data_IF_814002870632
#
_entry.id   IF_814002870632
#
_cell.length_a   1.000
_cell.length_b   1.000
_cell.length_c   1.000
_cell.angle_alpha   90.00
_cell.angle_beta   90.00
_cell.angle_gamma   90.00
#
_symmetry.space_group_name_H-M   'P 1'
#
loop_
_entity.id
_entity.type
_entity.pdbx_description
1 polymer ?
#
# COMPACT_ATOMS: atom_id res chain seq x y z
N UNK A 1 0.12 3.15 12.74
CA UNK A 1 -0.14 3.07 11.36
C UNK A 1 -2.07 3.35 11.15
N UNK A 2 -2.27 4.17 10.38
CA UNK A 2 -4.22 4.44 10.09
C UNK A 2 -4.65 3.13 10.05
N UNK A 3 -4.04 1.99 9.74
CA UNK A 3 -4.53 0.86 9.63
C UNK A 3 -5.12 -0.32 10.74
N UNK A 4 -5.25 0.26 11.78
CA UNK A 4 -4.98 0.00 13.52
C UNK A 4 -4.92 -1.43 13.87
N UNK A 5 -5.87 -2.08 13.90
CA UNK A 5 -6.21 -3.57 13.82
C UNK A 5 -5.55 -4.67 13.20
N UNK A 6 -5.15 -3.91 11.73
CA UNK A 6 -4.82 -5.05 10.07
C UNK A 6 -3.47 -4.40 10.74
N UNK A 7 -2.47 -3.93 11.34
CA UNK A 7 -1.17 -3.50 10.92
C UNK A 7 -0.62 -3.64 12.29
N UNK A 8 -1.38 -4.24 13.12
CA UNK A 8 -0.70 -4.26 14.80
C UNK A 8 0.35 -5.03 14.78
N UNK A 9 0.66 -6.06 14.07
CA UNK A 9 1.46 -7.10 14.05
C UNK A 9 2.03 -7.30 12.35
N UNK A 10 1.36 -6.39 11.34
CA UNK A 10 1.63 -6.85 10.22
C UNK A 10 2.29 -4.98 9.50
N UNK A 11 3.55 -5.27 8.79
CA UNK A 11 3.80 -4.19 8.53
C UNK A 11 3.05 -3.79 6.76
N UNK A 12 2.95 -2.69 6.93
CA UNK A 12 1.83 -1.56 5.87
C UNK A 12 2.07 -2.43 4.44
N UNK A 13 2.96 -2.34 3.89
CA UNK A 13 3.28 -3.60 2.25
C UNK A 13 2.72 -4.84 2.14
N UNK A 14 2.75 -5.64 3.39
CA UNK A 14 2.27 -6.63 3.63
C UNK A 14 0.40 -6.89 4.02
N UNK A 15 0.11 -6.09 3.60
CA UNK A 15 -1.40 -6.49 4.18
C UNK A 15 -2.27 -6.49 2.75
N UNK A 16 -3.27 -7.67 3.22
CA UNK A 16 -3.90 -8.64 1.99
C UNK A 16 -4.69 -7.18 1.15
N UNK A 17 -5.08 -7.41 -0.22
CA UNK A 17 -5.62 -7.12 -1.13
C UNK A 17 -6.09 -7.97 -2.32
N UNK A 18 -7.48 -8.04 -2.75
CA UNK A 18 -7.99 -8.38 -4.14
C UNK A 18 -7.88 -9.69 -4.05
N UNK A 19 -8.14 -10.15 -2.72
CA UNK A 19 -8.37 -12.05 -2.63
C UNK A 19 -7.20 -12.05 -2.48
N UNK A 20 -6.07 -11.75 -3.49
CA UNK A 20 -5.04 -13.01 -3.50
C UNK A 20 -3.36 -12.26 -3.19
N UNK A 21 -3.72 -11.01 -3.67
CA UNK A 21 -2.52 -9.79 -3.33
C UNK A 21 -2.16 -9.55 -1.87
N UNK A 22 -1.08 -8.68 -1.64
CA UNK A 22 -0.52 -7.96 -0.77
C UNK A 22 -0.07 -6.72 -1.38
N UNK A 23 -0.29 -5.36 -0.81
CA UNK A 23 0.29 -4.14 -1.40
C UNK A 23 1.64 -4.15 -2.10
N UNK A 24 2.96 -4.64 -1.59
CA UNK A 24 3.99 -4.70 -2.06
C UNK A 24 4.25 -5.40 -3.50
N UNK A 25 3.18 -6.42 -3.65
CA UNK A 25 3.30 -6.64 -5.01
C UNK A 25 3.16 -6.01 -6.23
N UNK A 26 2.48 -4.93 -6.03
CA UNK A 26 2.25 -4.04 -7.15
C UNK A 26 3.31 -3.22 -7.64
N UNK A 27 3.79 -2.75 -6.78
CA UNK A 27 5.39 -1.89 -6.96
C UNK A 27 6.50 -3.37 -6.94
N UNK A 28 6.36 -4.18 -6.83
CA UNK A 28 7.55 -5.37 -7.03
C UNK A 28 6.98 -5.69 -8.54
N UNK A 29 5.78 -5.63 -9.06
CA UNK A 29 5.54 -6.43 -10.28
C UNK A 29 5.67 -5.38 -11.21
N UNK A 30 5.43 -4.34 -10.87
CA UNK A 30 5.53 -2.57 -11.78
C UNK A 30 7.19 -2.77 -11.79
N UNK A 31 8.32 -3.09 -11.21
CA UNK A 31 9.28 -2.94 -11.32
C UNK A 31 9.51 -3.77 -12.93
N UNK A 32 9.45 -5.42 -12.30
CA UNK A 32 9.79 -6.50 -13.67
C UNK A 32 9.17 -6.13 -14.64
N UNK A 33 7.91 -5.80 -14.75
CA UNK A 33 7.37 -5.51 -15.82
C UNK A 33 7.98 -3.91 -16.54
N UNK A 34 7.98 -3.39 -16.01
CA UNK A 34 9.24 -2.12 -16.36
C UNK A 34 10.75 -2.43 -16.75
N UNK A 35 11.00 -3.71 -16.71
CA UNK A 35 12.62 -4.02 -16.74
C UNK A 35 13.57 -3.86 -16.39
N UNK A 36 13.26 -3.39 -14.23
CA UNK A 36 14.17 -3.15 -13.37
C UNK A 36 14.15 -4.41 -12.49
N UNK A 37 15.35 -5.02 -12.48
CA UNK A 37 16.02 -6.10 -11.91
C UNK A 37 16.81 -5.99 -10.68
N UNK A 38 16.25 -5.13 -10.10
CA UNK A 38 17.59 -4.12 -8.91
C UNK A 38 16.79 -3.41 -7.58
N UNK A 39 16.21 -4.18 -6.29
CA UNK A 39 15.11 -3.92 -5.51
C UNK A 39 15.54 -3.47 -4.54
N UNK A 40 15.69 -2.56 -3.67
CA UNK A 40 16.00 -2.69 -2.07
C UNK A 40 14.71 -1.98 -2.06
N UNK A 41 13.60 -3.27 -0.42
CA UNK A 41 13.16 -2.82 0.15
C UNK A 41 13.19 -2.46 1.78
N UNK A 42 13.45 -1.58 1.85
CA UNK A 42 13.38 -0.72 3.57
C UNK A 42 12.52 -1.34 4.50
N UNK A 43 12.46 -2.05 4.89
CA UNK A 43 11.78 -2.16 6.04
C UNK A 43 12.27 -1.99 7.53
N UNK A 44 11.53 -1.89 8.35
CA UNK A 44 11.52 -1.83 9.71
C UNK A 44 10.65 -1.74 11.24
N UNK A 45 9.52 -1.63 10.92
CA UNK A 45 8.21 -1.98 11.71
C UNK A 45 7.64 -3.52 11.04
N UNK A 46 7.55 -4.34 12.22
CA UNK A 46 6.86 -5.93 12.10
C UNK A 46 7.42 -6.33 10.71
N UNK A 47 8.69 -6.59 10.86
CA UNK A 47 9.34 -6.85 9.34
C UNK A 47 9.06 -8.30 9.04
N UNK A 48 9.17 -8.82 9.83
CA UNK A 48 9.06 -10.55 10.19
C UNK A 48 7.99 -11.15 8.74
N UNK A 49 6.83 -10.65 8.74
CA UNK A 49 6.10 -11.26 7.62
C UNK A 49 6.13 -10.89 6.15
N UNK A 50 6.11 -9.23 6.19
CA UNK A 50 6.87 -8.63 5.31
C UNK A 50 8.12 -9.65 4.42
N UNK A 51 9.12 -9.98 5.01
CA UNK A 51 10.55 -10.16 5.01
C UNK A 51 10.15 -12.11 4.54
N UNK A 52 9.47 -12.66 5.18
CA UNK A 52 9.04 -13.88 4.67
C UNK A 52 8.35 -13.88 3.82
N UNK A 53 6.90 -12.87 3.51
CA UNK A 53 6.26 -12.99 2.35
C UNK A 53 7.49 -12.78 0.91
N UNK A 54 8.16 -11.69 0.77
CA UNK A 54 9.46 -11.40 -0.22
C UNK A 54 10.11 -12.47 -0.74
N UNK A 55 10.72 -12.74 0.38
CA UNK A 55 12.00 -14.04 0.55
C UNK A 55 13.32 -13.26 -0.35
N UNK A 56 13.00 -14.67 -1.49
CA UNK A 56 14.22 -14.36 -2.59
C UNK A 56 13.55 -13.88 -3.69
N UNK A 57 12.63 -13.05 -3.91
CA UNK A 57 12.07 -12.41 -5.04
C UNK A 57 11.17 -13.11 -6.16
N UNK A 58 11.22 -14.38 -5.89
CA UNK A 58 11.29 -15.42 -6.87
C UNK A 58 9.56 -15.47 -7.78
N UNK A 59 8.64 -14.79 -6.86
CA UNK A 59 7.51 -14.42 -7.22
C UNK A 59 7.22 -13.81 -8.48
N UNK A 60 7.63 -12.33 -7.94
CA UNK A 60 8.04 -11.38 -9.06
C UNK A 60 9.17 -11.58 -9.93
N UNK A 61 9.80 -12.89 -10.29
CA UNK A 61 10.81 -12.61 -11.36
C UNK A 61 12.59 -12.06 -10.55
N UNK A 62 12.56 -11.94 -9.60
CA UNK A 62 13.30 -10.71 -8.91
C UNK A 62 14.23 -12.02 -8.04
N UNK A 63 14.73 -13.06 -7.84
CA UNK A 63 15.94 -13.66 -8.00
C UNK A 63 17.15 -13.83 -8.53
N UNK A 64 17.59 -12.35 -8.97
CA UNK A 64 18.67 -12.49 -9.88
C UNK A 64 20.16 -12.81 -9.30
N UNK A 65 20.79 -13.43 -10.15
CA UNK A 65 22.02 -14.14 -9.80
C UNK A 65 23.15 -12.59 -9.45
N UNK A 66 22.68 -11.44 -10.15
CA UNK A 66 23.12 -10.45 -10.19
C UNK A 66 22.49 -9.32 -10.02
N UNK A 67 21.70 -8.66 -9.28
CA UNK A 67 20.76 -7.75 -8.76
C UNK A 67 20.14 -8.58 -8.21
N UNK A 68 18.33 -8.47 -8.22
CA UNK A 68 17.19 -8.95 -7.39
C UNK A 68 16.82 -8.60 -6.72
N UNK A 69 16.13 -8.60 -5.53
CA UNK A 69 15.02 -8.09 -4.53
C UNK A 69 16.45 -8.32 -3.33
N UNK A 70 16.34 -7.40 -2.98
CA UNK A 70 16.77 -6.91 -1.33
C UNK A 70 16.00 -6.53 -0.26
N UNK A 71 16.17 -7.49 0.47
CA UNK A 71 15.33 -6.22 2.41
C UNK A 71 16.72 -6.06 2.92
N UNK A 72 16.67 -4.68 3.01
CA UNK A 72 17.30 -3.39 3.52
C UNK A 72 16.75 -3.11 5.15
N UNK A 73 16.93 -4.04 6.19
CA UNK A 73 16.40 -3.61 7.43
C UNK A 73 17.79 -2.60 8.09
N UNK A 74 17.05 -1.70 8.72
CA UNK A 74 18.08 -1.05 9.83
C UNK A 74 19.38 -1.76 10.32
N UNK A 75 20.40 -1.56 10.65
CA UNK A 75 21.33 -2.14 11.30
C UNK A 75 22.43 -0.99 12.38
N UNK A 76 23.17 -2.43 12.79
CA UNK A 76 24.30 -1.53 13.81
C UNK A 76 25.23 -1.78 12.93
N UNK A 77 26.18 -0.15 13.15
CA UNK A 77 26.74 0.20 13.18
C UNK A 77 28.33 0.79 13.89
N UNK A 78 29.86 0.37 13.67
CA UNK A 78 30.39 0.89 14.70
C UNK A 78 29.71 2.10 15.80
N UNK A 79 28.96 3.53 15.08
CA UNK A 79 28.37 4.38 16.22
C UNK A 79 26.75 3.76 16.89
N UNK A 80 27.09 2.64 16.41
CA UNK A 80 25.43 2.18 17.52
C UNK A 80 24.81 1.94 16.57
N UNK A 81 23.29 1.10 17.06
CA UNK A 81 22.05 0.50 16.14
C UNK A 81 21.75 2.08 15.94
N UNK A 82 21.36 2.42 14.78
CA UNK A 82 20.03 3.12 14.53
C UNK A 82 19.02 2.91 13.52
N UNK A 83 17.75 2.97 13.81
CA UNK A 83 16.38 2.88 13.27
C UNK A 83 16.61 4.17 12.04
N UNK A 84 15.91 4.00 11.01
CA UNK A 84 15.35 4.87 9.92
C UNK A 84 14.47 6.01 10.53
N UNK A 85 15.42 7.22 10.09
CA UNK A 85 14.57 8.37 11.06
C UNK A 85 13.90 9.43 10.02
N UNK A 86 13.47 8.36 9.15
CA UNK A 86 12.55 9.10 8.11
C UNK A 86 12.98 8.10 6.73
N UNK A 87 11.85 8.78 5.87
CA UNK A 87 11.94 8.11 4.27
C UNK A 87 13.88 8.27 3.69
N UNK A 88 14.06 9.77 3.70
CA UNK A 88 15.22 10.13 3.24
C UNK A 88 16.65 9.35 4.18
N UNK A 89 16.18 9.41 5.26
CA UNK A 89 17.38 8.54 6.34
C UNK A 89 17.26 7.14 5.87
N UNK A 90 16.37 6.49 5.21
CA UNK A 90 16.30 5.06 5.16
C UNK A 90 16.94 5.04 4.03
N UNK A 91 17.24 5.78 3.31
CA UNK A 91 18.06 5.48 1.70
C UNK A 91 19.05 5.96 2.14
N UNK A 92 19.67 7.10 2.58
CA UNK A 92 20.72 7.61 2.97
C UNK A 92 21.56 6.34 4.03
N UNK A 93 21.28 5.53 4.97
CA UNK A 93 21.93 4.44 5.46
C UNK A 93 21.89 3.19 4.52
N UNK A 94 21.22 3.07 2.94
CA UNK A 94 21.70 2.12 2.56
C UNK A 94 22.46 2.56 0.58
N UNK A 95 23.01 3.44 0.80
CA UNK A 95 23.17 4.15 -0.23
C UNK A 95 24.56 3.42 -0.66
N UNK A 96 25.58 2.80 0.29
CA UNK A 96 26.85 1.51 -0.11
C UNK A 96 25.70 0.49 -0.93
N UNK A 97 24.33 0.01 -0.96
CA UNK A 97 24.03 -0.91 -1.29
C UNK A 97 23.31 -0.13 -3.12
N UNK A 98 23.37 0.68 -3.28
CA UNK A 98 22.50 1.38 -4.34
C UNK A 98 24.16 1.89 -5.27
N UNK A 99 25.36 2.53 -4.38
CA UNK A 99 26.97 2.66 -5.11
C UNK A 99 27.08 1.57 -5.45
N UNK A 100 26.65 0.06 -5.07
CA UNK A 100 27.22 -1.43 -5.28
C UNK A 100 27.17 -1.59 -6.85
N UNK A 101 25.47 -1.27 -7.18
CA UNK A 101 25.37 -1.52 -8.91
C UNK A 101 25.72 -0.02 -9.89
N UNK A 102 26.46 0.90 -8.76
CA UNK A 102 26.43 2.58 -10.47
C UNK A 102 25.58 2.98 -11.14
N UNK A 103 24.24 3.27 -10.35
CA UNK A 103 22.93 3.28 -11.00
C UNK A 103 23.37 4.62 -11.59
N UNK A 104 23.20 5.36 -12.98
CA UNK A 104 22.51 6.59 -13.27
C UNK A 104 21.59 7.32 -12.54
N UNK A 105 20.65 6.15 -12.44
CA UNK A 105 19.18 6.86 -12.13
C UNK A 105 18.96 5.47 -10.94
N UNK A 106 18.05 6.23 -9.68
CA UNK A 106 17.29 5.53 -9.03
C UNK A 106 15.86 5.85 -8.97
N UNK A 107 14.87 4.92 -8.85
CA UNK A 107 13.37 5.27 -8.34
C UNK A 107 12.98 5.07 -7.35
N UNK A 108 12.38 5.85 -6.59
CA UNK A 108 12.22 5.51 -4.91
C UNK A 108 10.12 5.16 -5.29
N UNK A 109 9.89 4.38 -4.23
CA UNK A 109 8.68 4.16 -4.60
C UNK A 109 8.11 4.11 -3.26
N UNK A 110 6.82 4.37 -3.02
CA UNK A 110 6.05 3.97 -1.87
C UNK A 110 5.28 1.66 -2.16
N UNK A 111 5.61 1.48 -0.81
CA UNK A 111 5.32 0.29 -1.03
C UNK A 111 3.55 -0.11 -0.29
N UNK A 112 2.76 0.69 -0.69
CA UNK A 112 1.69 0.38 -0.10
C UNK A 112 0.67 1.09 -0.84
N UNK A 113 1.03 1.81 -2.34
CA UNK A 113 -0.05 2.00 -2.93
C UNK A 113 -0.23 0.73 -3.95
N UNK A 114 -1.65 1.29 -4.66
CA UNK A 114 -2.60 0.23 -5.80
C UNK A 114 -2.51 0.78 -7.15
N UNK A 115 -1.57 0.15 -8.09
CA UNK A 115 -1.69 1.11 -8.98
C UNK A 115 -0.84 0.05 -10.18
N UNK A 116 -0.88 0.31 -11.26
CA UNK A 116 -0.35 -0.48 -12.99
C UNK A 116 0.45 0.70 -13.59
N UNK A 117 1.56 0.83 -13.32
CA UNK A 117 2.76 1.82 -13.97
C UNK A 117 4.26 0.87 -15.25
N UNK A 118 4.07 1.56 -15.66
CA UNK A 118 5.80 1.48 -16.76
C UNK A 118 6.07 2.41 -16.06
N UNK A 119 7.27 2.04 -15.19
CA UNK A 119 8.04 3.07 -14.88
C UNK A 119 9.29 3.81 -15.88
N UNK A 120 9.02 2.63 -17.12
CA UNK A 120 10.51 2.74 -18.53
C UNK A 120 10.20 3.95 -18.68
N UNK A 121 8.60 4.39 -18.81
CA UNK A 121 8.52 5.53 -19.25
C UNK A 121 8.52 7.19 -18.63
N UNK A 122 8.28 6.80 -17.33
CA UNK A 122 8.79 7.87 -16.56
C UNK A 122 10.55 8.52 -16.57
N UNK A 123 11.12 6.26 -16.60
CA UNK A 123 12.17 7.07 -17.07
C UNK A 123 12.94 8.05 -17.82
N UNK A 124 12.33 7.58 -19.17
CA UNK A 124 12.39 8.40 -20.33
C UNK A 124 11.85 9.69 -20.23
N UNK A 125 10.65 10.00 -19.73
CA UNK A 125 10.67 11.10 -19.76
C UNK A 125 11.39 12.21 -18.69
N UNK A 126 11.88 11.10 -17.97
CA UNK A 126 13.38 12.44 -17.16
C UNK A 126 14.91 12.24 -17.98
N UNK A 127 14.78 11.55 -18.65
CA UNK A 127 16.49 11.52 -19.70
C UNK A 127 15.63 12.29 -20.67
N UNK A 128 14.82 12.54 -21.28
CA UNK A 128 13.84 13.40 -21.93
C UNK A 128 14.62 15.10 -21.47
N UNK A 129 13.90 14.56 -20.46
CA UNK A 129 14.00 16.70 -20.01
C UNK A 129 15.04 17.03 -19.19
N UNK A 130 16.32 16.24 -19.44
CA UNK A 130 17.99 16.15 -18.76
C UNK A 130 17.46 16.48 -16.85
N UNK A 131 16.40 15.72 -16.67
CA UNK A 131 16.02 16.02 -15.06
C UNK A 131 17.00 16.00 -14.24
N UNK A 132 16.77 16.67 -12.94
CA UNK A 132 17.49 16.04 -11.92
C UNK A 132 16.41 15.17 -10.52
N UNK A 133 15.13 15.94 -10.69
CA UNK A 133 14.14 14.44 -10.48
C UNK A 133 13.24 14.89 -10.80
N UNK A 134 12.36 13.34 -10.99
CA UNK A 134 11.36 13.92 -11.87
C UNK A 134 10.17 13.03 -10.63
N UNK A 135 8.88 13.50 -11.08
CA UNK A 135 7.84 13.02 -9.55
C UNK A 135 6.60 12.81 -10.24
N UNK A 136 5.74 11.44 -10.15
CA UNK A 136 5.02 11.00 -10.60
C UNK A 136 3.77 12.04 -9.97
N UNK A 137 2.57 11.80 -10.60
CA UNK A 137 1.55 12.74 -10.00
C UNK A 137 0.48 12.54 -10.65
N UNK A 138 -0.49 12.60 -9.79
CA UNK A 138 -2.00 12.43 -10.58
C UNK A 138 -2.64 13.50 -10.12
N UNK A 139 -3.81 13.44 -11.04
CA UNK A 139 -4.95 15.02 -11.07
C UNK A 139 -6.09 14.17 -9.43
N UNK A 140 -6.65 14.38 -8.62
CA UNK A 140 -7.47 14.39 -7.32
C UNK A 140 -8.78 15.21 -7.23
N UNK A 141 -9.40 14.63 -6.91
CA UNK A 141 -10.42 15.87 -6.24
C UNK A 141 -10.01 16.87 -5.35
N UNK A 142 -10.18 17.77 -5.91
CA UNK A 142 -9.70 19.45 -4.84
C UNK A 142 -10.22 18.68 -3.15
N UNK A 143 -11.39 18.20 -2.66
CA UNK A 143 -11.21 17.54 -1.40
C UNK A 143 -10.08 17.31 -0.82
N UNK A 144 -9.78 15.87 -1.59
CA UNK A 144 -8.69 15.18 -0.98
C UNK A 144 -7.34 15.76 -1.49
N UNK A 145 -6.84 16.59 -2.33
CA UNK A 145 -5.71 17.29 -2.41
C UNK A 145 -4.87 17.29 -1.17
N UNK A 146 -5.52 18.10 0.31
CA UNK A 146 -5.10 18.29 1.56
C UNK A 146 -4.36 16.91 2.06
N UNK A 147 -4.34 15.79 1.69
CA UNK A 147 -4.19 14.83 2.00
C UNK A 147 -2.84 14.19 1.24
N UNK A 148 -2.51 14.59 0.49
CA UNK A 148 -0.92 14.52 -0.25
C UNK A 148 -0.10 15.80 -0.63
N UNK A 149 1.22 15.78 -0.76
CA UNK A 149 1.86 16.69 -1.32
C UNK A 149 1.29 16.73 -2.47
N UNK A 150 1.22 18.18 -2.52
CA UNK A 150 0.67 19.02 -3.86
C UNK A 150 1.49 19.89 -4.67
N UNK A 151 1.58 19.79 -6.17
CA UNK A 151 2.51 20.33 -7.13
C UNK A 151 1.77 21.11 -7.92
N UNK A 152 2.71 22.24 -8.10
CA UNK A 152 2.36 23.62 -9.22
C UNK A 152 3.55 23.50 -9.80
N UNK A 153 3.28 23.21 -11.32
CA UNK A 153 4.02 23.10 -12.50
C UNK A 153 3.49 24.05 -13.26
N UNK A 154 4.99 25.15 -14.73
CA UNK A 154 4.20 25.55 -15.55
C UNK A 154 4.19 24.62 -16.55
N UNK A 155 3.88 25.40 -17.95
CA UNK A 155 3.67 24.96 -19.33
C UNK A 155 3.97 23.61 -19.98
N UNK A 156 5.57 23.78 -19.29
CA UNK A 156 6.14 22.53 -19.51
C UNK A 156 6.30 21.78 -18.52
N UNK A 157 5.60 21.29 -17.61
CA UNK A 157 5.58 20.56 -16.14
C UNK A 157 6.71 20.65 -15.62
N UNK A 158 7.62 21.43 -15.48
CA UNK A 158 8.59 22.20 -14.71
C UNK A 158 7.87 22.67 -13.26
N UNK A 159 8.24 21.65 -12.15
CA UNK A 159 7.94 22.05 -11.00
C UNK A 159 8.51 23.53 -10.28
N UNK A 160 7.20 24.05 -9.94
CA UNK A 160 7.26 25.21 -9.15
C UNK A 160 7.56 25.58 -7.92
N UNK A 161 6.45 24.98 -7.38
CA UNK A 161 6.03 24.69 -6.15
C UNK A 161 5.94 23.71 -5.86
N UNK A 162 5.84 23.30 -4.53
CA UNK A 162 5.41 21.65 -3.48
C UNK A 162 5.06 22.75 -2.37
N UNK A 163 4.18 21.75 -2.23
CA UNK A 163 3.68 21.93 -0.80
C UNK A 163 2.84 20.53 -0.06
N UNK A 164 3.18 19.99 0.97
CA UNK A 164 3.57 19.14 1.24
C UNK A 164 1.95 18.95 2.71
N UNK A 165 1.14 18.51 2.48
CA UNK A 165 -0.39 18.04 2.83
C UNK A 165 -0.99 19.73 2.99
N UNK A 166 -1.11 20.85 2.36
CA UNK A 166 -1.54 21.75 2.11
C UNK A 166 -3.16 21.77 2.84
N UNK A 167 -3.34 23.09 4.02
CA UNK A 167 -5.01 23.22 4.50
C UNK A 167 -6.00 23.82 3.14
N UNK A 168 -5.32 24.50 2.56
CA UNK A 168 -5.73 25.00 1.46
C UNK A 168 -4.73 24.66 0.02
N UNK A 169 -5.56 23.48 -0.49
CA UNK A 169 -4.86 23.41 -1.87
C UNK A 169 -4.93 24.67 -3.06
N UNK A 170 -3.43 24.72 -3.78
CA UNK A 170 -3.36 25.51 -4.88
C UNK A 170 -3.49 25.02 -6.15
N UNK A 171 -3.62 23.66 -6.38
CA UNK A 171 -3.39 22.81 -7.44
C UNK A 171 -4.06 21.12 -6.42
N UNK A 172 -4.82 20.67 -8.17
CA UNK A 172 -5.05 19.10 -7.53
C UNK A 172 -4.02 18.17 -8.09
N UNK A 173 -2.96 18.58 -8.42
CA UNK A 173 -1.76 17.48 -9.20
C UNK A 173 -0.48 17.07 -7.52
N UNK A 174 -1.33 15.83 -7.30
CA UNK A 174 -1.02 15.22 -6.28
C UNK A 174 -0.17 14.23 -6.56
N UNK A 175 1.39 14.63 -5.71
CA UNK A 175 2.39 13.49 -5.59
C UNK A 175 1.74 11.74 -5.48
N UNK A 176 2.07 11.16 -5.93
CA UNK A 176 2.46 9.82 -6.12
C UNK A 176 3.20 9.20 -4.81
N UNK A 177 4.15 9.69 -4.37
CA UNK A 177 5.49 9.05 -3.56
C UNK A 177 6.10 8.26 -4.74
N UNK A 178 6.02 8.58 -5.85
CA UNK A 178 6.74 7.65 -7.30
C UNK A 178 8.16 8.96 -7.29
N UNK A 179 8.94 8.71 -7.67
CA UNK A 179 9.92 9.51 -7.92
C UNK A 179 11.17 8.94 -8.56
N UNK A 180 11.79 9.61 -9.94
CA UNK A 180 13.08 9.17 -10.53
C UNK A 180 14.25 10.49 -10.04
N UNK A 181 15.19 9.79 -9.56
CA UNK A 181 16.21 10.77 -9.43
C UNK A 181 17.73 10.24 -10.21
N UNK A 182 18.41 11.85 -10.96
CA UNK A 182 20.00 11.20 -11.37
C UNK A 182 20.89 11.11 -9.57
N UNK A 183 21.31 10.00 -9.73
CA UNK A 183 21.56 9.18 -8.40
C UNK A 183 22.52 10.20 -7.82
N UNK A 184 23.84 10.76 -8.59
CA UNK A 184 24.40 12.11 -8.34
C UNK A 184 23.91 13.17 -7.30
N UNK A 185 22.82 13.32 -7.84
CA UNK A 185 21.97 14.50 -7.03
C UNK A 185 21.39 14.12 -6.00
N UNK A 186 20.33 13.25 -6.39
CA UNK A 186 19.90 12.45 -4.57
C UNK A 186 20.87 11.93 -4.18
N UNK A 187 22.27 11.69 -3.65
CA UNK A 187 23.26 11.30 -2.89
C UNK A 187 23.30 12.51 -1.98
N UNK A 188 24.11 13.40 -3.22
CA UNK A 188 24.29 14.84 -2.47
C UNK A 188 23.18 15.55 -1.77
N UNK A 189 22.36 15.61 -2.05
CA UNK A 189 20.89 16.09 -0.65
C UNK A 189 20.75 15.17 0.28
N UNK A 190 21.35 13.81 -0.04
CA UNK A 190 20.54 12.84 1.53
C UNK A 190 21.69 13.14 1.99
N UNK A 191 23.45 13.30 1.90
CA UNK A 191 24.58 14.01 2.29
C UNK A 191 24.25 15.23 3.24
N UNK A 192 23.72 16.15 2.41
CA UNK A 192 23.48 17.47 2.65
C UNK A 192 22.20 17.48 4.00
N UNK A 193 21.19 16.92 3.70
CA UNK A 193 20.14 16.64 4.92
C UNK A 193 20.52 16.09 6.32
N UNK A 194 21.35 14.75 6.01
CA UNK A 194 21.49 13.95 6.99
C UNK A 194 22.75 14.66 8.12
N UNK A 195 23.43 15.68 7.03
CA UNK A 195 24.82 16.46 7.71
C UNK A 195 23.84 17.98 9.26
N UNK A 196 22.38 18.62 7.87
CA UNK A 196 21.59 19.48 8.30
C UNK A 196 20.83 18.92 9.61
N UNK A 197 20.48 17.37 9.63
CA UNK A 197 19.46 17.59 10.40
C UNK A 197 19.82 17.19 11.70
N UNK A 198 21.39 16.64 11.68
CA UNK A 198 22.31 16.09 13.02
C UNK A 198 22.96 17.81 13.46
N UNK A 199 23.34 18.81 12.86
CA UNK A 199 23.40 19.70 13.32
C UNK A 199 22.06 20.33 14.16
N UNK A 200 21.16 20.35 13.46
CA UNK A 200 20.30 21.07 14.36
C UNK A 200 19.49 19.98 15.50
N UNK A 201 20.10 19.00 15.58
CA UNK A 201 19.82 17.84 16.40
C UNK A 201 20.50 18.68 17.75
N UNK A 202 21.85 18.67 17.65
CA UNK A 202 22.87 18.82 18.16
C UNK A 202 22.52 20.52 19.17
N UNK A 203 22.31 21.41 18.15
CA UNK A 203 21.12 22.45 19.00
C UNK A 203 19.95 22.37 19.39
N UNK A 204 19.36 21.45 19.41
CA UNK A 204 17.92 21.11 20.49
C UNK A 204 16.56 21.80 19.45
N UNK A 205 16.94 21.61 18.04
CA UNK A 205 16.13 22.38 16.51
C UNK A 205 15.62 21.66 16.27
N UNK A 206 14.15 21.94 15.94
CA UNK A 206 13.23 21.00 15.28
C UNK A 206 14.08 20.53 13.83
N UNK A 207 14.10 18.84 13.93
CA UNK A 207 14.91 18.48 12.15
C UNK A 207 14.00 17.25 11.86
N UNK A 208 14.11 17.27 10.49
CA UNK A 208 13.30 16.38 9.65
C UNK A 208 14.17 15.10 8.37
N UNK A 209 14.30 14.20 8.22
CA UNK A 209 14.49 13.69 7.05
C UNK A 209 13.48 12.91 6.26
N UNK A 210 12.99 13.83 5.68
CA UNK A 210 11.93 13.33 4.38
C UNK A 210 12.03 13.68 3.32
N UNK A 211 11.46 12.83 2.32
CA UNK A 211 11.54 13.05 1.02
C UNK A 211 11.16 14.00 0.40
N UNK A 212 9.50 14.79 1.02
CA UNK A 212 8.88 15.89 0.64
C UNK A 212 9.26 16.94 1.08
N UNK A 213 9.64 17.20 2.28
CA UNK A 213 9.70 18.15 3.18
C UNK A 213 11.52 18.98 3.27
N UNK A 214 11.93 17.91 3.24
CA UNK A 214 13.45 18.12 3.07
C UNK A 214 14.19 17.82 1.63
N UNK A 215 14.41 16.82 0.86
CA UNK A 215 15.18 17.05 -0.45
C UNK A 215 14.20 17.56 -1.36
N UNK A 216 13.03 17.64 -1.57
CA UNK A 216 12.17 17.99 -2.68
C UNK A 216 12.42 19.34 -2.23
N UNK A 217 11.97 19.81 -1.51
CA UNK A 217 12.33 21.39 -1.35
C UNK A 217 13.77 22.12 -1.08
N UNK A 218 14.60 21.12 -0.85
CA UNK A 218 16.15 21.80 -0.72
C UNK A 218 16.24 22.12 -2.33
N UNK A 219 16.17 20.69 -3.48
CA UNK A 219 16.34 21.25 -4.36
C UNK A 219 15.44 22.14 -5.35
N UNK A 220 14.18 22.02 -5.51
CA UNK A 220 13.47 23.54 -5.40
C UNK A 220 13.99 24.76 -5.49
N UNK A 221 14.53 24.72 -3.71
CA UNK A 221 15.42 26.26 -3.18
C UNK A 221 16.47 26.17 -4.37
N UNK A 222 16.82 25.08 -4.45
CA UNK A 222 18.85 25.49 -4.78
C UNK A 222 18.43 25.46 -6.99
N UNK A 223 16.97 25.44 -7.31
CA UNK A 223 16.57 25.65 -8.47
C UNK A 223 17.18 24.65 -9.32
N UNK A 224 17.02 23.02 -9.09
CA UNK A 224 17.31 21.75 -9.58
C UNK A 224 16.35 22.00 -10.99
N UNK A 225 16.53 21.00 -11.97
CA UNK A 225 15.55 20.82 -12.72
C UNK A 225 14.29 19.34 -12.20
N UNK A 226 13.47 20.03 -11.64
CA UNK A 226 11.78 19.17 -11.36
C UNK A 226 11.18 18.96 -11.75
N UNK A 227 10.69 17.99 -12.64
CA UNK A 227 9.57 17.91 -13.30
C UNK A 227 8.38 16.81 -12.47
N UNK A 228 6.86 17.13 -13.43
CA UNK A 228 6.15 16.14 -12.99
C UNK A 228 6.12 15.36 -13.97
N UNK A 229 5.95 14.10 -13.78
CA UNK A 229 4.95 13.10 -14.73
C UNK A 229 3.45 12.50 -14.53
N UNK A 230 3.06 13.25 -15.39
CA UNK A 230 1.30 12.99 -14.87
C UNK A 230 1.53 11.48 -15.33
N UNK A 231 0.79 10.69 -14.57
CA UNK A 231 -0.08 9.32 -14.52
C UNK A 231 -1.54 9.21 -14.98
N UNK A 232 -1.70 8.98 -15.69
CA UNK A 232 -2.91 8.36 -16.39
C UNK A 232 -3.52 6.91 -15.50
N UNK A 233 -4.43 6.64 -15.15
CA UNK A 233 -4.87 5.02 -14.58
C UNK A 233 -4.69 5.11 -13.30
N UNK A 234 -5.48 4.04 -13.05
CA UNK A 234 -5.71 3.68 -11.58
C UNK A 234 -4.83 3.58 -10.47
N UNK A 235 -4.90 4.93 -9.24
CA UNK A 235 -3.78 4.92 -8.18
C UNK A 235 -4.89 5.12 -6.87
N UNK A 236 -4.47 4.21 -5.90
CA UNK A 236 -4.93 4.11 -4.49
C UNK A 236 -3.84 3.89 -3.71
N UNK A 237 -4.35 4.99 -2.83
CA UNK A 237 -3.24 4.92 -1.04
C UNK A 237 -4.03 4.58 -0.74
N UNK A 238 -4.18 2.95 0.02
CA UNK A 238 -4.85 2.26 1.15
C UNK A 238 -3.84 3.09 2.42
N UNK A 239 -4.26 4.09 2.38
CA UNK A 239 -3.58 4.79 3.79
C UNK A 239 -4.59 4.30 5.26
N UNK A 240 -5.76 4.29 5.04
CA UNK A 240 -7.44 4.00 6.14
C UNK A 240 -7.42 2.99 5.52
N UNK A 241 -8.80 2.74 6.82
CA UNK A 241 -9.47 1.12 6.33
C UNK A 241 -10.50 1.73 5.71
N UNK A 242 -11.22 2.93 5.06
CA UNK A 242 -12.25 3.08 4.28
C UNK A 242 -11.37 3.11 2.86
N UNK A 243 -10.06 3.77 2.76
CA UNK A 243 -9.69 3.55 1.66
C UNK A 243 -9.29 1.85 1.10
N UNK A 244 -8.49 1.43 2.17
CA UNK A 244 -8.84 0.25 1.95
C UNK A 244 -9.88 -0.74 1.42
N UNK A 245 -10.93 -1.23 2.11
CA UNK A 245 -12.07 -1.43 1.54
C UNK A 245 -12.98 -0.87 0.63
N UNK A 246 -12.70 0.37 -0.20
CA UNK A 246 -13.09 1.19 -0.95
C UNK A 246 -12.07 0.47 -2.19
N UNK A 247 -11.32 0.70 -2.25
CA UNK A 247 -9.96 -0.10 -3.22
C UNK A 247 -10.10 -1.96 -3.62
N UNK A 248 -10.69 -2.20 -2.69
CA UNK A 248 -11.13 -3.85 -2.86
C UNK A 248 -12.58 -3.51 -3.50
N UNK A 249 -13.37 -2.71 -3.42
CA UNK A 249 -15.05 -2.76 -3.78
C UNK A 249 -14.90 -2.53 -4.97
N UNK A 250 -13.86 -1.46 -5.58
CA UNK A 250 -13.64 -1.03 -6.91
C UNK A 250 -13.56 -2.27 -8.05
N UNK A 251 -13.10 -3.11 -7.70
CA UNK A 251 -12.52 -4.32 -8.31
C UNK A 251 -13.58 -5.20 -8.45
N UNK A 252 -14.76 -5.45 -7.94
CA UNK A 252 -16.40 -5.67 -8.34
C UNK A 252 -17.17 -4.73 -8.79
N UNK A 253 -16.89 -3.37 -9.41
CA UNK A 253 -18.10 -2.32 -9.55
C UNK A 253 -17.92 -3.02 -11.35
N UNK A 254 -19.09 -2.21 -11.59
CA UNK A 254 -19.52 -2.76 -13.18
C UNK A 254 -18.49 -2.08 -14.41
N UNK A 255 -18.04 -1.01 -13.55
CA UNK A 255 -16.66 -0.56 -14.62
C UNK A 255 -15.49 -0.70 -13.53
N UNK A 256 -14.66 -1.92 -13.91
CA UNK A 256 -13.77 -2.21 -13.12
C UNK A 256 -12.38 -1.11 -13.51
N UNK A 257 -12.25 -0.02 -12.94
CA UNK A 257 -11.03 0.43 -12.95
C UNK A 257 -9.67 0.21 -12.88
N UNK A 258 -9.18 -1.12 -12.13
CA UNK A 258 -8.17 -1.27 -11.99
C UNK A 258 -7.92 -2.94 -12.72
N UNK A 259 -7.84 -3.14 -13.95
CA UNK A 259 -7.73 -4.96 -14.33
C UNK A 259 -6.60 -5.88 -13.87
N UNK A 260 -6.87 -6.74 -13.32
CA UNK A 260 -6.46 -7.77 -12.64
C UNK A 260 -5.86 -8.96 -13.52
N UNK A 261 -7.18 -9.01 -14.68
CA UNK A 261 -6.84 -10.00 -15.07
C UNK A 261 -6.34 -9.82 -16.88
N UNK A 262 -5.55 -8.09 -17.00
CA UNK A 262 -4.98 -7.86 -18.04
C UNK A 262 -3.40 -8.76 -18.33
N UNK A 263 -3.48 -9.52 -19.19
CA UNK A 263 -1.99 -10.59 -19.47
C UNK A 263 -1.02 -9.85 -19.82
N UNK A 264 -1.05 -8.54 -20.41
CA UNK A 264 0.49 -7.64 -20.54
C UNK A 264 0.62 -6.61 -19.58
N UNK A 265 0.30 -6.62 -18.59
CA UNK A 265 0.60 -6.26 -17.29
C UNK A 265 0.31 -6.86 -15.83
N UNK A 266 0.43 -7.98 -16.13
CA UNK A 266 0.40 -9.28 -14.94
C UNK A 266 0.69 -7.92 -13.10
N UNK A 267 0.26 -8.57 -12.41
CA UNK A 267 0.20 -8.75 -11.10
C UNK A 267 0.93 -9.87 -10.35
N UNK A 268 2.50 -9.91 -10.10
CA UNK A 268 2.59 -11.21 -9.76
C UNK A 268 2.59 -10.99 -8.02
N UNK A 269 2.31 -12.45 -7.39
CA UNK A 269 2.14 -12.62 -6.00
C UNK A 269 2.89 -14.16 -5.59
N UNK A 270 2.68 -13.66 -4.25
CA UNK A 270 3.40 -15.71 -3.65
C UNK A 270 2.23 -16.53 -3.95
N UNK A 271 2.42 -17.51 -4.15
CA UNK A 271 1.24 -19.00 -4.62
C UNK A 271 1.37 -19.49 -3.01
N UNK A 272 -0.01 -19.46 -2.07
CA UNK A 272 -0.32 -20.00 -1.44
C UNK A 272 -0.26 -21.71 -1.38
N UNK A 273 -0.36 -22.06 -2.51
CA UNK A 273 -0.45 -23.65 -2.27
C UNK A 273 -1.55 -24.37 -1.59
N UNK A 274 -2.68 -23.36 -2.17
CA UNK A 274 -3.62 -23.78 -1.60
C UNK A 274 -4.67 -24.82 -2.32
N UNK A 275 -5.83 -26.16 -2.67
CA UNK A 275 -6.72 -26.88 -3.06
C UNK A 275 -7.65 -25.23 -3.59
N UNK A 276 -8.22 -26.01 -4.78
CA UNK A 276 -8.76 -25.00 -5.61
C UNK A 276 -10.19 -25.20 -4.33
N UNK A 277 -11.22 -23.53 -4.30
CA UNK A 277 -11.76 -23.23 -3.71
C UNK A 277 -12.94 -24.14 -3.91
N UNK A 278 -13.67 -24.77 -2.88
CA UNK A 278 -14.64 -25.32 -2.60
C UNK A 278 -16.55 -24.95 -2.67
N UNK A 279 -17.18 -24.73 -3.53
CA UNK A 279 -18.84 -24.52 -3.32
C UNK A 279 -19.40 -25.62 -3.03
N UNK A 280 -20.18 -25.18 -1.67
CA UNK A 280 -21.09 -26.31 -1.35
C UNK A 280 -22.74 -25.95 -1.89
N UNK A 281 -23.22 -26.82 -1.55
CA UNK A 281 -24.89 -27.04 -2.43
C UNK A 281 -26.00 -25.55 -1.73
N UNK A 282 -25.70 -25.20 -0.45
CA UNK A 282 -26.35 -23.83 -0.19
C UNK A 282 -25.46 -22.72 -0.39
N UNK A 283 -24.55 -22.35 -1.38
CA UNK A 283 -23.94 -21.54 -1.33
C UNK A 283 -24.41 -20.67 -2.53
N UNK A 284 -24.73 -19.07 -2.00
CA UNK A 284 -25.38 -17.84 -2.96
C UNK A 284 -24.26 -17.24 -3.19
N UNK A 285 -23.71 -16.85 -3.98
CA UNK A 285 -22.46 -16.24 -4.65
C UNK A 285 -23.05 -15.06 -6.01
N UNK A 286 -22.87 -13.64 -5.69
CA UNK A 286 -22.85 -13.02 -6.41
C UNK A 286 -21.38 -11.87 -6.52
N UNK A 287 -21.73 -11.65 -7.43
CA UNK A 287 -20.43 -10.39 -7.54
C UNK A 287 -19.32 -10.35 -7.35
N UNK A 288 -18.44 -11.28 -6.86
CA UNK A 288 -17.73 -11.46 -5.70
C UNK A 288 -16.74 -12.56 -6.08
N UNK A 289 -15.29 -12.13 -5.60
CA UNK A 289 -14.10 -12.81 -5.87
C UNK A 289 -13.96 -13.62 -4.27
N UNK A 290 -13.29 -15.02 -4.91
CA UNK A 290 -13.78 -15.85 -4.21
C UNK A 290 -12.13 -16.84 -4.29
N UNK A 291 -11.35 -16.86 -3.37
CA UNK A 291 -9.91 -17.26 -3.73
C UNK A 291 -9.82 -18.87 -2.78
N UNK A 292 -8.59 -19.26 -4.07
CA UNK A 292 -8.06 -20.85 -3.67
C UNK A 292 -8.31 -21.33 -2.15
N UNK A 293 -8.46 -22.46 -1.58
CA UNK A 293 -8.76 -23.17 -0.50
C UNK A 293 -10.13 -22.46 0.39
N UNK A 294 -10.83 -21.79 -0.11
CA UNK A 294 -12.06 -21.50 0.25
C UNK A 294 -13.18 -22.62 0.05
N UNK A 295 -14.07 -22.74 1.01
CA UNK A 295 -15.16 -23.24 1.23
C UNK A 295 -16.03 -22.68 1.67
N UNK A 296 -17.21 -22.54 0.82
CA UNK A 296 -18.58 -21.43 0.84
C UNK A 296 -19.68 -22.17 0.59
N UNK A 297 -20.41 -22.02 1.87
CA UNK A 297 -21.31 -23.02 2.02
C UNK A 297 -22.71 -22.18 2.18
N UNK A 298 -22.38 -20.58 2.50
CA UNK A 298 -23.39 -19.37 2.77
C UNK A 298 -23.40 -18.33 1.42
N UNK A 299 -23.81 -17.38 1.79
CA UNK A 299 -23.98 -16.16 1.01
C UNK A 299 -23.21 -15.37 0.71
N UNK A 300 -22.68 -15.07 -0.21
CA UNK A 300 -21.61 -14.45 -0.27
C UNK A 300 -21.87 -12.93 -1.56
N UNK A 301 -22.04 -11.68 -1.21
CA UNK A 301 -22.26 -10.46 -2.37
C UNK A 301 -21.36 -9.58 -2.25
N UNK A 302 -21.42 -8.75 -3.41
CA UNK A 302 -20.59 -7.89 -3.34
C UNK A 302 -18.99 -8.05 -2.42
N UNK A 303 -18.32 -9.14 -2.41
CA UNK A 303 -17.22 -9.25 -1.05
C UNK A 303 -15.81 -10.15 -1.91
N UNK A 304 -14.97 -9.50 -1.31
CA UNK A 304 -13.48 -10.00 -1.88
C UNK A 304 -13.08 -11.28 -0.73
N UNK A 305 -13.22 -12.45 -0.67
CA UNK A 305 -13.17 -13.67 -0.05
C UNK A 305 -11.37 -13.75 -0.18
N UNK A 306 -10.85 -14.36 0.44
CA UNK A 306 -9.24 -14.14 0.40
C UNK A 306 -9.11 -16.12 0.74
N UNK A 307 -7.52 -16.38 0.39
CA UNK A 307 -7.43 -18.34 0.30
C UNK A 307 -7.93 -18.40 1.84
N UNK A 308 -8.39 -20.12 1.78
CA UNK A 308 -8.54 -20.53 3.44
C UNK A 308 -9.97 -19.80 4.13
N UNK A 309 -10.63 -19.36 3.26
CA UNK A 309 -11.72 -19.15 4.06
C UNK A 309 -12.94 -19.81 4.20
N UNK A 310 -13.31 -20.29 5.22
CA UNK A 310 -14.39 -20.96 5.73
C UNK A 310 -16.26 -19.95 6.21
N UNK A 311 -17.04 -20.30 4.78
CA UNK A 311 -18.24 -19.00 5.30
C UNK A 311 -19.25 -20.70 5.44
N UNK A 312 -19.84 -20.59 6.44
CA UNK A 312 -20.76 -21.86 6.94
C UNK A 312 -22.16 -21.84 6.25
N UNK A 313 -22.91 -23.07 6.22
CA UNK A 313 -24.29 -22.85 5.50
C UNK A 313 -25.35 -21.71 6.88
N UNK A 314 -25.72 -20.70 6.15
CA UNK A 314 -26.82 -20.31 6.78
C UNK A 314 -25.86 -18.31 7.19
N UNK A 315 -24.60 -18.44 7.00
CA UNK A 315 -23.50 -17.63 7.18
C UNK A 315 -23.41 -16.32 6.19
N UNK A 316 -23.95 -15.52 6.34
CA UNK A 316 -23.86 -13.96 5.14
C UNK A 316 -22.72 -13.26 5.11
N UNK A 317 -22.27 -12.65 4.06
CA UNK A 317 -21.08 -11.82 3.73
C UNK A 317 -21.33 -10.51 2.39
N UNK A 318 -21.35 -9.68 2.82
CA UNK A 318 -22.12 -8.51 2.49
C UNK A 318 -20.87 -7.60 2.38
N UNK A 319 -20.53 -6.91 0.91
CA UNK A 319 -19.86 -5.83 0.93
C UNK A 319 -18.53 -5.79 2.01
N UNK A 320 -18.12 -6.74 2.55
CA UNK A 320 -17.00 -7.17 2.56
C UNK A 320 -15.97 -7.67 2.29
N UNK A 321 -15.02 -7.34 3.21
CA UNK A 321 -13.48 -8.43 2.71
C UNK A 321 -13.28 -9.52 3.75
N UNK A 322 -12.98 -10.74 3.77
CA UNK A 322 -13.24 -11.53 4.76
C UNK A 322 -11.24 -11.97 4.32
N UNK A 323 -10.29 -11.76 5.15
CA UNK A 323 -9.22 -12.05 4.78
C UNK A 323 -8.38 -13.60 5.28
N UNK A 324 -7.48 -13.97 5.00
CA UNK A 324 -6.88 -15.15 4.85
C UNK A 324 -7.43 -15.94 5.95
N UNK A 325 -7.59 -17.44 5.75
CA UNK A 325 -7.62 -18.11 6.70
C UNK A 325 -9.62 -17.86 8.17
N UNK A 326 -9.86 -17.10 7.67
CA UNK A 326 -10.89 -16.39 8.19
C UNK A 326 -12.09 -17.89 8.22
N UNK A 327 -12.99 -17.62 9.52
CA UNK A 327 -13.62 -18.47 9.44
C UNK A 327 -15.07 -17.43 9.90
N UNK A 328 -16.40 -17.92 9.21
CA UNK A 328 -17.35 -17.20 9.33
C UNK A 328 -18.23 -18.03 9.59
N UNK A 329 -19.01 -18.73 11.06
CA UNK A 329 -20.00 -19.54 11.50
C UNK A 329 -20.89 -19.28 10.97
N UNK A 330 -21.98 -20.38 11.00
CA UNK A 330 -23.38 -20.91 10.46
C UNK A 330 -24.38 -19.76 10.91
N UNK A 331 -25.28 -18.89 10.53
CA UNK A 331 -25.86 -17.61 10.84
C UNK A 331 -25.35 -16.43 11.17
N UNK A 332 -23.80 -16.44 11.32
CA UNK A 332 -23.14 -15.32 10.94
C UNK A 332 -23.44 -14.43 10.03
N UNK A 333 -23.67 -13.04 10.41
CA UNK A 333 -23.72 -12.18 9.34
C UNK A 333 -22.29 -11.17 9.37
N UNK A 334 -21.93 -10.89 8.49
CA UNK A 334 -21.20 -9.59 7.90
C UNK A 334 -21.30 -8.78 6.65
N UNK A 335 -21.26 -7.33 7.42
CA UNK A 335 -21.82 -6.76 6.13
C UNK A 335 -20.79 -5.37 6.18
N UNK A 336 -20.59 -4.82 5.35
CA UNK A 336 -19.92 -3.36 5.14
C UNK A 336 -18.65 -3.53 6.20
N UNK A 337 -17.44 -4.54 5.97
CA UNK A 337 -16.84 -4.60 7.04
C UNK A 337 -15.29 -5.13 6.84
N UNK A 338 -14.64 -5.65 7.51
CA UNK A 338 -13.34 -6.13 6.82
C UNK A 338 -13.01 -6.86 8.29
N UNK A 339 -12.87 -8.46 7.76
CA UNK A 339 -12.41 -9.26 8.54
C UNK A 339 -10.82 -9.70 8.62
N UNK A 340 -10.07 -9.74 9.70
CA UNK A 340 -8.85 -10.02 9.37
C UNK A 340 -8.52 -11.27 9.81
N UNK A 341 -7.34 -11.39 9.39
CA UNK A 341 -6.57 -13.35 9.13
C UNK A 341 -7.01 -13.74 10.25
N UNK A 342 -7.20 -15.35 9.93
CA UNK A 342 -7.18 -16.58 11.35
C UNK A 342 -8.38 -16.00 12.15
N UNK A 343 -9.36 -15.28 11.59
CA UNK A 343 -10.40 -14.47 12.83
C UNK A 343 -11.64 -15.70 12.80
N UNK A 344 -12.42 -15.27 13.78
CA UNK A 344 -13.71 -16.21 13.79
C UNK A 344 -14.57 -15.68 13.78
N UNK A 345 -15.60 -15.86 13.62
CA UNK A 345 -17.11 -14.94 13.83
C UNK A 345 -17.85 -16.11 13.65
N UNK A 346 -18.31 -15.98 15.17
CA UNK A 346 -19.11 -17.42 15.49
C UNK A 346 -20.52 -17.67 15.51
N UNK A 347 -21.60 -18.08 15.67
CA UNK A 347 -22.91 -18.53 15.19
C UNK A 347 -23.69 -17.45 15.66
N UNK A 348 -24.25 -16.71 15.02
CA UNK A 348 -24.97 -15.57 15.09
C UNK A 348 -24.49 -14.37 15.50
N UNK A 349 -23.15 -13.94 15.06
CA UNK A 349 -22.89 -13.04 15.98
C UNK A 349 -23.08 -11.93 14.42
N UNK A 350 -22.86 -10.34 15.00
CA UNK A 350 -23.08 -9.11 13.31
C UNK A 350 -22.34 -8.25 13.46
N UNK A 351 -21.56 -8.33 12.25
CA UNK A 351 -20.21 -7.29 12.17
C UNK A 351 -20.58 -6.61 11.22
N UNK A 352 -20.71 -5.01 11.29
CA UNK A 352 -21.63 -4.24 11.01
C UNK A 352 -22.46 -3.70 10.48
N UNK A 353 -23.37 -3.06 9.47
CA UNK A 353 -24.66 -3.08 9.36
C UNK A 353 -24.57 -2.41 7.98
N UNK A 354 -25.27 -2.22 7.04
CA UNK A 354 -25.68 -1.34 5.72
C UNK A 354 -26.05 0.33 5.97
N UNK A 355 -25.56 0.76 5.08
CA UNK A 355 -26.02 2.23 5.40
C UNK A 355 -27.35 2.95 5.32
N UNK A 356 -28.30 2.10 4.68
CA UNK A 356 -29.37 1.88 4.80
C UNK A 356 -29.93 1.69 5.92
N UNK A 357 -29.52 1.18 6.68
CA UNK A 357 -30.32 0.60 7.89
C UNK A 357 -30.12 1.42 9.08
N UNK A 358 -29.34 2.67 9.06
CA UNK A 358 -29.01 4.05 9.63
C UNK A 358 -29.55 5.20 9.31
N UNK A 359 -29.61 5.67 10.68
CA UNK A 359 -30.63 6.94 10.51
C UNK A 359 -29.80 8.36 10.18
N UNK A 360 -28.68 8.12 10.84
CA UNK A 360 -27.70 9.19 10.62
C UNK A 360 -26.07 8.90 9.92
N UNK A 361 -26.04 9.33 8.82
CA UNK A 361 -25.06 8.89 7.88
C UNK A 361 -23.91 8.85 8.16
N UNK A 362 -23.88 10.48 9.04
CA UNK A 362 -22.36 10.49 9.97
C UNK A 362 -22.06 9.68 10.84
N UNK A 363 -22.80 8.68 11.36
CA UNK A 363 -22.70 7.02 12.35
C UNK A 363 -22.22 6.35 11.85
N UNK A 364 -22.85 5.97 10.27
CA UNK A 364 -22.15 4.87 9.70
C UNK A 364 -20.74 5.01 9.24
N UNK A 365 -20.09 3.90 9.08
CA UNK A 365 -18.83 3.53 8.11
C UNK A 365 -18.71 2.14 8.91
N UNK A 366 -17.32 1.28 8.38
CA UNK A 366 -16.92 0.28 7.91
C UNK A 366 -16.67 -0.23 9.42
N UNK A 367 -17.26 -1.65 9.26
CA UNK A 367 -16.70 -2.11 11.13
C UNK A 367 -15.19 -3.55 10.35
N UNK A 368 -14.47 -3.50 11.53
CA UNK A 368 -13.04 -3.90 11.38
C UNK A 368 -13.15 -5.15 12.46
N UNK A 369 -12.92 -5.89 12.26
CA UNK A 369 -12.12 -7.19 12.81
C UNK A 369 -11.03 -7.37 12.45
N UNK A 370 -9.92 -7.10 13.80
CA UNK A 370 -8.17 -7.94 13.55
C UNK A 370 -7.74 -9.23 13.42
N UNK A 371 -6.73 -9.09 13.08
CA UNK A 371 -6.03 -10.56 12.50
C UNK A 371 -6.01 -11.50 14.30
N UNK A 372 -6.10 -12.56 13.74
CA UNK A 372 -6.44 -13.53 15.39
C UNK A 372 -8.03 -13.35 16.20
N UNK A 373 -8.60 -12.65 15.78
CA UNK A 373 -9.72 -11.99 16.60
C UNK A 373 -11.05 -13.16 16.54
N UNK A 374 -11.24 -13.95 18.03
CA UNK A 374 -13.07 -14.05 18.23
C UNK A 374 -13.96 -13.48 18.24
N UNK A 375 -15.03 -13.61 17.48
CA UNK A 375 -16.31 -12.36 18.24
C UNK A 375 -17.05 -13.74 18.23
N UNK A 376 -17.30 -13.75 19.74
CA UNK A 376 -18.37 -14.84 20.56
C UNK A 376 -19.37 -14.61 19.77
N UNK A 377 -20.24 -16.16 20.22
CA UNK A 377 -22.07 -15.87 19.94
C UNK A 377 -22.79 -15.18 19.99
N UNK A 378 -24.10 -14.43 19.01
CA UNK A 378 -24.29 -13.65 19.01
C UNK A 378 -24.48 -12.53 19.47
N UNK A 379 -22.67 -11.91 19.42
CA UNK A 379 -22.32 -10.89 19.40
C UNK A 379 -22.45 -9.83 17.98
N UNK A 380 -22.48 -8.39 18.70
CA UNK A 380 -22.87 -7.44 17.71
C UNK A 380 -21.32 -6.57 17.47
N UNK A 381 -21.06 -6.32 16.54
CA UNK A 381 -20.07 -4.95 16.55
C UNK A 381 -20.51 -3.85 15.37
N UNK A 382 -20.73 -3.23 15.91
CA UNK A 382 -21.62 -1.86 15.63
C UNK A 382 -20.77 -1.30 14.09
N UNK A 383 -20.98 -0.36 13.34
CA UNK A 383 -20.44 -0.25 12.24
C UNK A 383 -19.48 1.13 12.96
N UNK A 384 -18.23 1.28 12.37
CA UNK A 384 -16.98 1.87 12.53
C UNK A 384 -16.27 1.80 13.92
N UNK A 385 -17.32 0.15 14.38
CA UNK A 385 -15.87 -0.59 15.70
C UNK A 385 -14.85 -0.82 15.04
N UNK A 386 -13.42 -0.87 15.68
CA UNK A 386 -12.20 -1.91 15.41
C UNK A 386 -12.13 -2.55 16.45
N UNK A 387 -12.37 -3.63 16.38
CA UNK A 387 -12.02 -5.14 17.49
C UNK A 387 -10.77 -5.51 17.09
N UNK A 388 -9.89 -4.80 18.11
CA UNK A 388 -8.36 -6.04 17.76
C UNK A 388 -7.92 -6.98 19.08
N UNK A 389 -8.93 -7.21 19.98
CA UNK A 389 -9.05 -8.26 20.34
C UNK A 389 -10.34 -9.28 20.63
N UNK A 390 -10.43 -10.42 21.41
CA UNK A 390 -11.38 -11.16 21.10
C UNK A 390 -12.61 -10.66 22.18
N UNK A 391 -13.62 -11.13 21.89
CA UNK A 391 -15.18 -10.58 22.89
C UNK A 391 -15.90 -11.45 22.68
#
# INVERSE_FOLDING_TARGET
SRLYALTKNVAKPAVPYGGKYRLIDFPLSNCTNSGIDTVGVLTQYQPLVLNEYIGNGQPWDLDKMNGGVHVLPPYETQAGASWYEGTANAIYQNMRFIERYDPKYVIVLGGDHIYKMDYSKMVDFHIANDADCTISVIDVPRAEASRFGIMICDEQNQVTDFVEKPKEPKSTLASMGIYVFSWDKLKKYLIENENEANAKREKGEPWSKDFGKDIITSMLRDKQRLFAYEFEGYWKDVGTLDSLWEANMDLLSPSVPLDLYDPSWKIYSRNNNMPPQYIGDNANIENSMISEGSEIDGTVDFSIVFSGVTVEEGATVNYSIVMPGAVIESGAVVEYAIVGSDSVIKSGAHIGASPETIENRDDWGIAVVGHNVVVSENKVVEPKQIIGESI
#
